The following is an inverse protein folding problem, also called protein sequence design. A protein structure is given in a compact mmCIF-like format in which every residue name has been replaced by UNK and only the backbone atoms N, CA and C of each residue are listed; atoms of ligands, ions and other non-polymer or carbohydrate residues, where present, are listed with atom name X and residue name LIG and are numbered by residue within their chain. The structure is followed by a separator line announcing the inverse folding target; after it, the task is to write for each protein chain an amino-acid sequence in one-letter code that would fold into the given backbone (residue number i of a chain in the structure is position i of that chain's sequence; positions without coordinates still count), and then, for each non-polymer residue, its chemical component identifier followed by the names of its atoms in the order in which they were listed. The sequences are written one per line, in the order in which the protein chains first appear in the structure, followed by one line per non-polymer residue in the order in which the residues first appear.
data_IF_745591948150
#
_entry.id   IF_745591948150
#
_cell.length_a   1.000
_cell.length_b   1.000
_cell.length_c   1.000
_cell.angle_alpha   90.00
_cell.angle_beta   90.00
_cell.angle_gamma   90.00
#
_symmetry.space_group_name_H-M   'P 1'
#
loop_
_entity.id
_entity.type
_entity.pdbx_description
1 polymer ?
#
# COMPACT_ATOMS: atom_id res chain seq x y z
N UNK A 1 14.09 16.75 16.45
CA UNK A 1 15.01 17.32 15.28
C UNK A 1 14.86 18.25 14.42
N UNK A 2 15.15 19.15 14.43
CA UNK A 2 14.15 20.28 13.67
C UNK A 2 15.34 19.66 12.19
N UNK A 3 14.17 19.36 11.10
CA UNK A 3 14.61 19.28 10.07
C UNK A 3 15.47 20.49 9.35
N UNK A 4 16.84 21.10 8.56
CA UNK A 4 17.54 22.05 8.23
C UNK A 4 16.28 22.17 6.80
N UNK A 5 16.71 23.78 6.43
CA UNK A 5 15.85 23.73 5.41
C UNK A 5 16.37 23.55 3.87
N UNK A 6 17.88 23.12 3.60
CA UNK A 6 18.11 22.45 2.98
C UNK A 6 17.82 21.17 2.46
N UNK A 7 17.66 20.00 3.37
CA UNK A 7 17.58 18.91 3.66
C UNK A 7 15.70 18.81 3.37
N UNK A 8 14.95 19.23 3.71
CA UNK A 8 13.32 19.53 3.49
C UNK A 8 13.51 19.73 1.99
N UNK A 9 14.09 20.69 1.34
CA UNK A 9 14.26 21.14 -0.14
C UNK A 9 14.26 20.27 -0.77
N UNK A 10 15.70 19.06 -0.66
CA UNK A 10 15.97 18.33 -1.00
C UNK A 10 15.04 17.03 -0.93
N UNK A 11 14.36 16.58 0.07
CA UNK A 11 13.25 16.05 0.09
C UNK A 11 12.54 16.01 -0.55
N UNK A 12 11.67 17.28 -0.40
CA UNK A 12 10.80 17.12 -1.41
C UNK A 12 11.36 17.31 -3.26
N UNK A 13 11.93 17.86 -3.28
CA UNK A 13 12.05 17.63 -4.67
C UNK A 13 12.76 16.11 -5.62
N UNK A 14 12.95 15.58 -4.79
CA UNK A 14 13.36 13.95 -4.59
C UNK A 14 12.50 13.02 -4.73
N UNK A 15 11.28 13.39 -3.78
CA UNK A 15 10.06 12.43 -3.68
C UNK A 15 9.11 13.10 -5.23
N UNK A 16 9.14 14.36 -5.39
CA UNK A 16 8.57 14.95 -6.81
C UNK A 16 9.17 14.42 -8.04
N UNK A 17 10.53 14.14 -7.93
CA UNK A 17 11.06 13.69 -8.93
C UNK A 17 10.64 11.74 -9.43
N UNK A 18 10.84 11.47 -7.90
CA UNK A 18 10.46 9.50 -7.87
C UNK A 18 9.28 9.75 -8.33
N UNK A 19 7.93 10.56 -8.40
CA UNK A 19 6.73 10.05 -8.16
C UNK A 19 6.67 10.33 -10.40
N UNK A 20 7.36 10.84 -11.12
CA UNK A 20 6.83 10.77 -12.34
C UNK A 20 8.59 10.54 -13.66
N UNK A 21 9.80 10.03 -12.75
CA UNK A 21 10.46 10.02 -13.36
C UNK A 21 10.33 8.14 -13.54
N UNK A 22 11.31 7.50 -14.75
CA UNK A 22 11.05 6.25 -15.11
C UNK A 22 12.25 5.32 -13.91
N UNK A 23 12.15 3.89 -13.91
CA UNK A 23 12.87 3.16 -13.37
C UNK A 23 12.85 2.94 -11.90
N UNK A 24 11.74 1.86 -11.96
CA UNK A 24 11.14 1.33 -10.85
C UNK A 24 11.99 0.58 -9.87
N UNK A 25 13.02 0.06 -10.41
CA UNK A 25 13.87 -0.53 -9.55
C UNK A 25 15.31 0.12 -9.36
N UNK A 26 15.49 1.20 -9.76
CA UNK A 26 16.70 2.21 -9.94
C UNK A 26 16.55 3.60 -9.81
N UNK A 27 16.27 4.40 -10.70
CA UNK A 27 16.35 5.91 -10.26
C UNK A 27 15.60 6.15 -9.46
N UNK A 28 14.00 5.60 -8.95
CA UNK A 28 13.23 5.91 -8.19
C UNK A 28 13.39 5.21 -6.87
N UNK A 29 13.72 4.17 -6.36
CA UNK A 29 14.98 3.86 -5.54
C UNK A 29 16.13 4.79 -4.79
N UNK A 30 17.08 4.95 -6.19
CA UNK A 30 17.90 5.96 -5.81
C UNK A 30 17.19 7.28 -5.35
N UNK A 31 16.38 7.83 -5.35
CA UNK A 31 15.59 9.23 -5.15
C UNK A 31 15.42 8.60 -3.80
N UNK A 32 14.66 7.76 -3.70
CA UNK A 32 13.89 7.37 -2.04
C UNK A 32 15.22 6.89 -0.94
N UNK A 33 16.21 6.42 -1.60
CA UNK A 33 17.38 6.35 -0.61
C UNK A 33 17.71 7.64 -0.43
N UNK A 34 17.74 8.43 -1.56
CA UNK A 34 18.57 9.78 -1.17
C UNK A 34 17.88 10.58 0.28
N UNK A 35 16.54 10.32 0.13
CA UNK A 35 15.53 11.19 1.15
C UNK A 35 16.17 10.54 2.74
N UNK A 36 16.56 9.06 2.92
CA UNK A 36 16.63 8.32 3.97
C UNK A 36 15.70 7.33 4.19
N UNK A 37 14.93 6.66 3.47
CA UNK A 37 14.63 5.85 3.03
C UNK A 37 15.56 4.74 3.27
N UNK A 38 14.92 3.43 4.36
CA UNK A 38 15.83 2.68 4.37
C UNK A 38 15.15 1.38 3.19
N UNK A 39 16.37 0.68 2.42
CA UNK A 39 15.55 -0.06 0.94
C UNK A 39 16.38 -0.68 0.35
N UNK A 40 15.90 -2.49 0.48
CA UNK A 40 16.95 -3.59 0.16
C UNK A 40 16.99 -3.49 -1.29
N UNK A 41 17.23 -4.87 -1.75
CA UNK A 41 17.05 -5.32 -2.69
C UNK A 41 15.96 -5.78 -3.73
N UNK A 42 16.32 -5.49 -5.13
CA UNK A 42 15.04 -5.29 -5.84
C UNK A 42 13.39 -5.36 -5.05
N UNK A 43 13.44 -3.87 -4.29
CA UNK A 43 12.77 -3.24 -4.83
C UNK A 43 11.97 -2.66 -5.66
N UNK A 44 10.39 -3.03 -6.19
CA UNK A 44 10.02 -2.23 -7.24
C UNK A 44 9.21 -0.86 -6.67
N UNK A 45 9.04 0.10 -7.25
CA UNK A 45 8.75 1.45 -6.71
C UNK A 45 7.48 1.73 -7.80
N UNK A 46 5.94 1.87 -8.16
CA UNK A 46 5.34 2.16 -8.74
C UNK A 46 5.33 3.46 -9.01
N UNK A 47 4.91 3.89 -10.46
CA UNK A 47 4.38 5.43 -10.51
C UNK A 47 3.56 6.30 -9.50
N UNK A 48 3.79 7.18 -9.63
CA UNK A 48 2.84 8.14 -8.02
C UNK A 48 3.08 7.85 -6.81
N UNK A 49 4.22 6.71 -6.56
CA UNK A 49 4.25 6.60 -4.76
C UNK A 49 4.41 7.88 -4.58
N UNK A 50 3.85 7.48 -3.07
CA UNK A 50 4.32 8.90 -2.19
C UNK A 50 4.92 8.32 -0.94
N UNK A 51 5.97 8.55 -0.79
CA UNK A 51 6.74 7.75 1.10
C UNK A 51 6.59 9.01 1.88
N UNK A 52 6.11 9.20 3.16
CA UNK A 52 6.29 9.82 3.73
C UNK A 52 7.06 11.23 3.60
N UNK A 53 6.72 12.10 3.39
CA UNK A 53 7.75 13.69 2.85
C UNK A 53 8.67 14.37 4.10
N UNK A 54 7.83 13.85 5.46
CA UNK A 54 7.85 14.85 6.43
C UNK A 54 9.41 13.74 7.56
N UNK A 55 9.08 12.19 7.52
CA UNK A 55 10.32 11.40 8.34
C UNK A 55 10.67 10.16 7.18
N UNK A 56 10.66 10.36 6.40
CA UNK A 56 11.14 9.36 4.92
C UNK A 56 11.94 7.92 5.54
N UNK A 57 12.68 8.61 6.69
CA UNK A 57 13.78 7.70 7.39
C UNK A 57 12.83 6.14 8.28
N UNK A 58 11.82 6.83 8.35
CA UNK A 58 11.15 5.72 9.55
C UNK A 58 10.31 5.06 8.56
N UNK A 59 10.53 4.84 7.29
CA UNK A 59 10.50 3.52 6.40
C UNK A 59 11.60 2.61 5.76
N UNK A 60 11.04 1.72 6.34
CA UNK A 60 11.81 0.26 5.88
C UNK A 60 11.51 -0.23 4.30
N UNK A 61 11.95 -0.48 3.08
CA UNK A 61 11.57 -1.40 2.13
C UNK A 61 12.26 -2.65 2.52
N UNK A 62 11.81 -4.02 2.75
CA UNK A 62 12.88 -5.17 2.62
C UNK A 62 12.96 -5.27 1.38
N UNK A 63 13.85 -6.39 0.59
CA UNK A 63 14.15 -7.28 -0.67
C UNK A 63 13.09 -7.98 -0.74
N UNK A 64 13.04 -7.14 -2.64
CA UNK A 64 12.12 -8.10 -2.93
C UNK A 64 10.69 -7.47 -2.88
N UNK A 65 10.18 -6.25 -2.08
CA UNK A 65 8.96 -6.07 -2.03
C UNK A 65 8.46 -5.04 -2.93
N UNK A 66 7.28 -4.73 -3.15
CA UNK A 66 6.66 -4.33 -4.27
C UNK A 66 5.63 -3.32 -4.32
N UNK A 67 5.55 -1.97 -4.07
CA UNK A 67 4.64 -0.71 -4.03
C UNK A 67 4.12 -0.71 -5.79
N UNK A 68 2.83 -1.02 -6.02
CA UNK A 68 2.43 -0.53 -6.99
C UNK A 68 2.28 0.96 -7.30
N UNK A 69 1.79 1.09 -7.92
CA UNK A 69 1.23 2.86 -8.49
C UNK A 69 0.28 3.37 -7.88
N UNK A 70 0.42 4.71 -6.83
CA UNK A 70 -0.21 5.84 -6.05
C UNK A 70 -0.24 4.74 -4.86
N UNK A 71 0.63 4.03 -4.44
CA UNK A 71 0.72 3.63 -3.00
C UNK A 71 1.33 4.64 -2.31
N UNK A 72 0.60 5.39 -1.15
CA UNK A 72 1.00 6.17 0.27
C UNK A 72 1.39 5.43 0.81
N UNK A 73 2.29 6.02 1.74
CA UNK A 73 2.95 5.03 2.76
C UNK A 73 2.83 6.62 3.97
N UNK A 74 2.50 6.41 4.98
CA UNK A 74 2.25 7.40 6.07
C UNK A 74 3.43 6.83 7.24
N UNK A 75 4.50 7.72 7.55
CA UNK A 75 5.07 7.11 8.78
C UNK A 75 4.96 8.01 9.86
N UNK A 76 4.69 8.87 10.02
CA UNK A 76 4.70 9.78 10.70
C UNK A 76 3.22 10.19 11.54
N UNK A 77 3.57 10.10 12.69
CA UNK A 77 2.66 10.63 14.05
C UNK A 77 3.55 10.38 15.06
N UNK A 78 2.40 11.27 16.27
CA UNK A 78 3.25 11.50 17.31
C UNK A 78 4.33 10.74 18.36
N UNK A 79 3.91 9.54 18.34
CA UNK A 79 4.69 8.29 18.91
C UNK A 79 4.85 7.55 17.60
N UNK A 80 5.31 7.51 16.49
CA UNK A 80 5.94 6.63 15.26
C UNK A 80 7.05 5.60 15.62
N UNK A 81 7.07 4.30 15.51
CA UNK A 81 7.84 3.34 15.60
C UNK A 81 8.15 3.16 13.72
N UNK A 82 7.50 4.32 12.90
CA UNK A 82 8.01 4.08 11.75
C UNK A 82 6.81 3.01 10.90
N UNK A 83 7.10 2.68 9.86
CA UNK A 83 6.39 1.64 8.66
C UNK A 83 7.35 0.09 8.12
N UNK A 84 7.27 -0.35 7.94
CA UNK A 84 8.23 -1.37 7.78
C UNK A 84 7.57 -2.67 6.69
N UNK A 85 8.11 -2.54 5.59
CA UNK A 85 7.36 -3.47 4.38
C UNK A 85 8.38 -4.68 4.08
N UNK A 86 8.15 -6.05 5.03
CA UNK A 86 8.79 -6.73 5.08
C UNK A 86 8.87 -7.82 3.64
N UNK A 87 10.22 -8.22 3.37
CA UNK A 87 10.39 -9.13 2.06
C UNK A 87 9.45 -9.78 1.53
N UNK A 88 9.03 -9.75 -0.03
CA UNK A 88 8.68 -10.25 -0.90
C UNK A 88 7.11 -9.74 -0.57
N UNK A 89 6.94 -8.64 0.02
CA UNK A 89 5.13 -8.02 0.27
C UNK A 89 4.78 -7.65 -0.88
N UNK A 90 3.67 -7.38 -1.21
CA UNK A 90 3.19 -6.96 -2.41
C UNK A 90 2.00 -5.63 -1.80
N UNK A 91 2.41 -4.78 -2.15
CA UNK A 91 1.26 -3.38 -1.97
C UNK A 91 0.64 -2.79 -3.27
N UNK A 92 -0.46 -3.47 -2.97
CA UNK A 92 -1.44 -2.68 -4.38
C UNK A 92 -1.47 -1.66 -4.94
N UNK A 93 -1.90 -1.12 -5.89
CA UNK A 93 -2.17 -0.07 -6.44
C UNK A 93 -3.34 0.72 -5.65
N UNK A 94 -2.65 2.26 -5.08
CA UNK A 94 -3.78 3.24 -4.63
C UNK A 94 -3.99 2.87 -3.13
N UNK A 95 -2.84 1.94 -2.43
CA UNK A 95 -3.32 1.57 -0.98
C UNK A 95 -2.92 2.69 -0.44
N UNK A 96 -3.24 2.78 1.00
CA UNK A 96 -2.55 3.67 2.05
C UNK A 96 -2.32 2.80 3.12
N UNK A 97 -0.94 3.08 3.90
CA UNK A 97 -0.76 2.41 4.91
C UNK A 97 -0.81 3.20 5.32
N UNK A 98 -0.83 3.14 6.97
CA UNK A 98 -0.82 3.84 8.09
C UNK A 98 0.34 3.85 9.14
N UNK A 99 0.74 4.55 10.10
CA UNK A 99 1.90 4.80 10.72
C UNK A 99 2.04 3.73 11.93
N UNK A 100 2.91 3.18 11.92
CA UNK A 100 3.60 2.19 13.22
C UNK A 100 2.54 0.82 12.48
N UNK A 101 2.36 0.49 11.43
CA UNK A 101 2.12 -0.67 10.67
C UNK A 101 3.24 -1.76 10.41
N UNK A 102 3.63 -2.96 10.28
CA UNK A 102 4.32 -4.16 9.51
C UNK A 102 3.49 -4.90 8.36
N UNK A 103 3.80 -4.71 7.41
CA UNK A 103 3.31 -5.49 6.29
C UNK A 103 4.42 -6.69 6.20
N UNK A 104 3.96 -7.77 6.98
CA UNK A 104 4.62 -9.19 6.62
C UNK A 104 4.92 -9.83 5.66
N UNK A 105 6.14 -10.42 5.85
CA UNK A 105 6.88 -11.33 4.63
C UNK A 105 5.92 -12.24 3.81
N UNK A 106 6.12 -11.76 2.63
CA UNK A 106 5.17 -12.76 1.45
C UNK A 106 3.83 -12.00 1.39
N UNK A 107 3.14 -10.86 2.51
CA UNK A 107 1.51 -10.79 2.43
C UNK A 107 1.37 -9.49 1.34
N UNK A 108 -0.08 -9.67 1.10
CA UNK A 108 -0.69 -8.78 -0.21
C UNK A 108 -1.25 -7.80 0.53
N UNK A 109 -1.50 -6.80 0.07
CA UNK A 109 -2.16 -5.56 0.38
C UNK A 109 -3.34 -5.45 -1.08
N UNK A 110 -4.36 -5.83 -0.95
CA UNK A 110 -5.35 -5.10 -2.40
C UNK A 110 -5.10 -4.05 -2.84
N UNK A 111 -5.39 -3.67 -3.86
CA UNK A 111 -5.77 -2.45 -4.54
C UNK A 111 -6.73 -1.26 -3.64
N UNK A 112 -6.43 -0.31 -3.65
CA UNK A 112 -7.53 0.68 -2.81
C UNK A 112 -7.33 0.36 -1.15
N UNK A 113 -6.88 -0.89 -0.99
CA UNK A 113 -6.83 -0.91 0.42
C UNK A 113 -6.42 0.23 1.76
N UNK A 114 -6.62 0.56 2.68
CA UNK A 114 -6.39 1.00 3.94
C UNK A 114 -6.01 0.73 5.36
N UNK A 115 -4.27 0.62 5.15
CA UNK A 115 -4.28 -0.91 6.44
C UNK A 115 -3.62 -0.31 7.45
N UNK A 116 -4.70 0.16 8.04
CA UNK A 116 -4.55 0.71 9.88
C UNK A 116 -4.13 -0.47 11.11
N UNK A 117 -3.45 -1.54 10.84
CA UNK A 117 -2.79 -2.07 11.61
C UNK A 117 -1.79 -3.32 10.90
N UNK A 118 -0.63 -4.36 11.38
CA UNK A 118 -0.05 -4.89 10.93
C UNK A 118 -0.31 -5.51 10.19
N UNK A 119 0.14 -6.39 9.03
CA UNK A 119 -0.78 -7.65 8.68
C UNK A 119 0.74 -8.80 8.42
N UNK A 120 0.31 -9.87 8.76
CA UNK A 120 0.69 -10.71 9.63
C UNK A 120 1.34 -11.81 8.20
N UNK A 121 2.91 -12.12 7.82
CA UNK A 121 3.05 -12.89 7.04
C UNK A 121 1.95 -13.82 5.93
N UNK A 122 2.45 -13.80 4.80
CA UNK A 122 1.50 -14.71 3.92
C UNK A 122 0.09 -14.17 3.98
N UNK A 123 -0.27 -13.57 4.41
CA UNK A 123 -1.31 -12.99 4.34
C UNK A 123 -2.10 -11.91 3.61
N UNK A 124 -2.92 -12.22 2.77
CA UNK A 124 -3.79 -11.11 1.70
C UNK A 124 -4.85 -10.28 2.63
N UNK A 125 -4.42 -9.38 2.80
CA UNK A 125 -6.35 -7.98 3.16
C UNK A 125 -6.79 -7.03 2.04
N UNK A 126 -7.75 -6.85 2.31
CA UNK A 126 -8.46 -6.34 1.79
C UNK A 126 -9.44 -5.03 2.43
N UNK A 127 -10.17 -3.63 2.03
CA UNK A 127 -10.76 -2.64 1.92
C UNK A 127 -10.25 -2.04 3.26
N UNK A 128 -11.39 -1.14 3.74
CA UNK A 128 -11.05 -0.01 4.11
C UNK A 128 -12.26 0.12 5.90
N UNK A 129 -11.39 -0.25 6.82
CA UNK A 129 -10.14 -0.73 6.81
C UNK A 129 -9.69 -2.21 6.24
N UNK A 130 -8.48 -2.13 6.55
CA UNK A 130 -8.13 -3.53 5.84
C UNK A 130 -8.55 -4.44 6.80
N UNK A 131 -8.84 -5.53 5.66
CA UNK A 131 -9.45 -7.16 6.74
C UNK A 131 -8.63 -8.22 6.08
N UNK A 132 -8.12 -9.26 6.71
CA UNK A 132 -7.66 -10.39 6.31
C UNK A 132 -8.59 -11.24 5.45
N UNK A 133 -8.48 -11.40 4.46
CA UNK A 133 -9.34 -12.25 3.49
C UNK A 133 -9.07 -13.48 3.04
N UNK A 134 -7.51 -13.98 2.77
CA UNK A 134 -6.92 -14.87 2.53
C UNK A 134 -5.57 -15.64 3.21
N UNK A 135 -4.85 -16.63 2.72
CA UNK A 135 -3.62 -17.04 3.17
C UNK A 135 -2.97 -17.08 2.22
N UNK A 136 -1.86 -16.82 1.73
CA UNK A 136 -1.04 -16.98 0.66
C UNK A 136 -0.13 -18.17 0.92
N UNK A 137 -0.02 -18.77 -0.43
CA UNK A 137 0.62 -19.94 -0.78
C UNK A 137 2.19 -19.94 -0.82
N UNK A 138 2.11 -18.58 -1.52
CA UNK A 138 3.17 -18.44 -2.13
C UNK A 138 3.07 -16.05 -2.20
N UNK A 139 4.62 -16.03 -2.21
CA UNK A 139 5.09 -14.60 -2.02
C UNK A 139 4.37 -14.03 -3.35
N UNK A 140 3.44 -13.04 -3.96
CA UNK A 140 3.17 -12.31 -5.39
C UNK A 140 4.30 -11.34 -5.48
N UNK A 141 5.08 -12.00 -6.54
CA UNK A 141 6.36 -10.90 -7.00
C UNK A 141 6.48 -10.92 -8.50
N UNK A 142 7.30 -10.70 -9.56
CA UNK A 142 7.67 -10.04 -10.45
C UNK A 142 7.38 -11.61 -11.56
N UNK A 143 8.11 -12.14 -10.71
CA UNK A 143 7.98 -13.91 -11.65
C UNK A 143 7.09 -14.90 -11.15
N UNK A 144 6.23 -14.03 -10.46
CA UNK A 144 4.30 -15.29 -10.28
C UNK A 144 3.95 -14.69 -10.99
N UNK A 145 3.12 -15.91 -11.66
CA UNK A 145 1.67 -15.17 -12.33
C UNK A 145 1.04 -15.25 -11.75
N UNK A 146 -0.35 -14.18 -11.88
CA UNK A 146 -1.72 -14.15 -11.05
C UNK A 146 -2.33 -15.52 -11.01
N UNK A 147 -2.16 -16.49 -12.04
CA UNK A 147 -2.75 -17.60 -11.91
C UNK A 147 -2.27 -18.46 -11.25
N UNK A 148 -1.10 -18.73 -10.74
CA UNK A 148 -0.42 -19.62 -9.99
C UNK A 148 -0.29 -19.44 -8.54
N UNK A 149 -0.58 -17.55 -8.26
CA UNK A 149 -0.78 -17.21 -7.19
C UNK A 149 -2.17 -17.44 -6.89
N UNK A 150 -3.26 -17.04 -7.76
CA UNK A 150 -4.65 -17.44 -7.26
C UNK A 150 -4.82 -18.78 -6.84
N UNK A 151 -4.39 -19.56 -7.64
CA UNK A 151 -4.28 -21.25 -7.03
C UNK A 151 -3.73 -21.70 -5.92
N UNK A 152 -2.98 -20.83 -5.09
CA UNK A 152 -2.10 -21.04 -4.03
C UNK A 152 -2.92 -19.99 -2.66
N UNK A 153 -4.05 -19.34 -3.02
CA UNK A 153 -4.73 -18.70 -2.35
C UNK A 153 -5.54 -19.60 -1.91
N UNK A 154 -5.52 -18.93 0.16
CA UNK A 154 -6.40 -20.05 0.49
C UNK A 154 -7.17 -19.24 1.32
N UNK A 155 -8.77 -18.71 0.73
CA UNK A 155 -9.68 -17.75 1.35
C UNK A 155 -9.96 -18.06 3.51
N UNK A 156 -9.91 -17.23 3.41
CA UNK A 156 -10.59 -17.52 4.91
C UNK A 156 -12.18 -17.58 5.39
N UNK A 157 -12.43 -18.61 6.12
CA UNK A 157 -13.93 -18.90 6.03
C UNK A 157 -14.19 -17.60 5.77
N UNK A 158 -14.81 -17.07 5.53
CA UNK A 158 -15.38 -15.22 5.62
C UNK A 158 -17.08 -15.25 6.86
N UNK A 159 -16.81 -14.49 7.93
CA UNK A 159 -17.98 -14.33 8.54
C UNK A 159 -18.73 -13.73 7.54
N UNK A 160 -19.97 -13.44 6.99
CA UNK A 160 -21.25 -12.84 6.79
C UNK A 160 -20.44 -12.24 5.37
N UNK A 161 -20.84 -13.03 4.07
CA UNK A 161 -20.92 -12.04 2.50
C UNK A 161 -21.44 -10.59 3.70
N UNK A 162 -20.77 -9.54 2.89
CA UNK A 162 -22.05 -8.14 3.08
C UNK A 162 -23.19 -8.54 2.28
N UNK A 163 -24.40 -8.14 2.77
CA UNK A 163 -25.51 -8.12 2.14
C UNK A 163 -25.48 -7.12 0.98
N UNK A 164 -25.67 -7.39 0.03
CA UNK A 164 -25.76 -6.55 -1.54
C UNK A 164 -26.95 -5.85 -1.31
N UNK A 165 -27.40 -4.84 -0.74
CA UNK A 165 -28.31 -3.87 -0.80
C UNK A 165 -29.05 -3.79 -1.94
N UNK A 166 -30.51 -4.34 -2.03
CA UNK A 166 -30.95 -4.35 -3.45
C UNK A 166 -30.92 -2.99 -3.69
N UNK A 167 -30.79 -1.84 -4.66
CA UNK A 167 -31.34 -1.07 -5.36
C UNK A 167 -32.99 -0.88 -4.53
N UNK A 168 -33.09 0.84 -4.01
CA UNK A 168 -34.61 0.59 -3.71
C UNK A 168 -35.19 0.67 -5.29
N UNK A 169 -36.22 -0.36 -4.96
CA UNK A 169 -37.33 -0.42 -6.45
C UNK A 169 -37.73 1.14 -6.25
N UNK A 170 -37.89 1.57 -7.62
CA UNK A 170 -38.34 2.91 -8.24
C UNK A 170 -39.75 3.00 -7.79
N UNK A 171 -40.51 2.96 -7.29
CA UNK A 171 -42.07 3.09 -6.49
C UNK A 171 -42.04 4.70 -7.16
N UNK A 172 -42.26 5.06 -8.38
CA UNK A 172 -44.13 6.07 -8.44
C UNK A 172 -43.61 7.04 -7.80
N UNK A 173 -42.78 8.27 -8.95
CA UNK A 173 -43.34 9.36 -8.88
C UNK A 173 -44.91 9.93 -9.29
N UNK A 174 -45.76 9.48 -8.99
CA UNK A 174 -46.90 9.72 -9.77
C UNK A 174 -48.30 10.95 -9.07
N UNK A 175 -47.96 12.37 -10.09
CA UNK A 175 -49.03 12.79 -9.91
C UNK A 175 -49.29 13.50 -8.18
N UNK A 176 -49.32 14.62 -7.98
CA UNK A 176 -50.25 15.61 -7.90
C UNK A 176 -49.88 16.97 -8.19
N UNK A 177 -50.23 16.75 -9.45
CA UNK A 177 -51.25 18.69 -9.96
C UNK A 177 -52.17 18.62 -10.39
N UNK A 178 -52.85 19.49 -8.88
CA UNK A 178 -54.19 20.24 -9.50
C UNK A 178 -54.82 21.16 -7.82
N UNK A 179 -55.28 21.70 -8.19
CA UNK A 179 -55.25 22.99 -9.21
C UNK A 179 -54.97 24.31 -8.35
#
# INVERSE_FOLDING_TARGET
MKESPFRGLLNRVCQHLARILPGAQSLRVALHRARGVQIGKNVWIGYDVVLDTSRPFLITLEDGCVLSMRVTVLAHFRESTGVRIEQDAFVGAGALILPNVVIGRGAVVTAGSVVTRSVPPMTMVQGNPAAPVAKCGIALGPKVTLKEFSRNLRPLSSSKKPTQQKPPSEQTVAAKTQP
#
